data_IF_402534626071
#
_entry.id   IF_402534626071
#
_cell.length_a   1.000
_cell.length_b   1.000
_cell.length_c   1.000
_cell.angle_alpha   90.00
_cell.angle_beta   90.00
_cell.angle_gamma   90.00
#
_symmetry.space_group_name_H-M   'P 1'
#
loop_
_entity.id
_entity.type
_entity.pdbx_description
1 polymer ?
#
# COMPACT_ATOMS: atom_id res chain seq x y z
N UNK A 1 -3.05 -4.19 -7.53
CA UNK A 1 -1.77 -4.94 -6.91
C UNK A 1 -1.37 -5.02 -8.07
N UNK A 2 0.39 -4.77 -7.94
CA UNK A 2 1.58 -4.80 -8.84
C UNK A 2 0.86 -4.18 -10.47
N UNK A 3 0.84 -3.34 -9.86
CA UNK A 3 0.08 -1.89 -11.52
C UNK A 3 -1.20 -2.87 -12.30
N UNK A 4 -1.74 -3.49 -11.68
CA UNK A 4 -3.50 -3.47 -12.00
C UNK A 4 -4.12 -3.83 -10.80
N UNK A 5 -5.52 -2.96 -11.60
CA UNK A 5 -6.60 -2.71 -10.43
C UNK A 5 -7.23 -4.74 -10.41
N UNK A 6 -7.18 -5.11 -8.67
CA UNK A 6 -7.92 -6.40 -8.58
C UNK A 6 -9.42 -6.25 -7.84
N UNK A 7 -10.16 -6.79 -8.09
CA UNK A 7 -11.75 -7.06 -7.03
C UNK A 7 -11.12 -7.49 -5.85
N UNK A 8 -11.75 -6.72 -4.82
CA UNK A 8 -11.24 -6.56 -3.56
C UNK A 8 -11.38 -7.61 -2.98
N UNK A 9 -12.39 -8.91 -3.23
CA UNK A 9 -11.82 -10.13 -2.92
C UNK A 9 -11.17 -11.09 -3.41
N UNK A 10 -10.76 -10.65 -4.78
CA UNK A 10 -9.49 -11.32 -5.20
C UNK A 10 -7.74 -10.60 -5.05
N UNK A 11 -8.17 -9.45 -4.13
CA UNK A 11 -7.01 -9.04 -3.35
C UNK A 11 -6.53 -9.75 -2.29
N UNK A 12 -5.87 -11.19 -2.99
CA UNK A 12 -5.19 -11.98 -2.04
C UNK A 12 -3.55 -12.80 -2.66
N UNK A 13 -3.03 -12.92 -1.56
CA UNK A 13 -1.99 -13.27 -1.56
C UNK A 13 -1.56 -15.33 -1.02
N UNK A 14 -0.61 -16.01 -1.97
CA UNK A 14 -0.59 -17.72 -1.27
C UNK A 14 0.00 -17.49 0.13
N UNK A 15 -0.31 -18.37 0.68
CA UNK A 15 0.33 -19.01 2.21
C UNK A 15 1.57 -18.83 2.39
N UNK A 16 2.24 -19.36 1.02
CA UNK A 16 3.77 -19.63 1.16
C UNK A 16 4.62 -17.73 1.17
N UNK A 17 3.31 -16.43 0.70
CA UNK A 17 4.41 -15.68 0.63
C UNK A 17 5.10 -15.22 1.81
N UNK A 18 6.36 -14.93 1.39
CA UNK A 18 7.81 -14.29 2.36
C UNK A 18 7.40 -13.84 3.53
N UNK A 19 6.12 -12.74 2.96
CA UNK A 19 6.22 -11.73 3.96
C UNK A 19 5.87 -11.92 5.10
N UNK A 20 4.66 -13.47 5.01
CA UNK A 20 3.83 -13.85 6.05
C UNK A 20 4.42 -14.61 7.19
N UNK A 21 5.81 -15.51 6.77
CA UNK A 21 6.51 -15.73 7.29
C UNK A 21 7.73 -15.49 8.28
N UNK A 22 8.66 -14.13 7.31
CA UNK A 22 9.40 -13.56 8.26
C UNK A 22 9.29 -12.29 8.26
N UNK A 23 7.97 -11.52 8.52
CA UNK A 23 7.95 -10.04 8.50
C UNK A 23 8.22 -9.46 7.37
N UNK A 24 8.92 -9.43 6.01
CA UNK A 24 9.49 -8.79 5.10
C UNK A 24 8.18 -7.96 4.07
N UNK A 25 7.83 -6.99 5.19
CA UNK A 25 6.65 -5.84 4.36
C UNK A 25 6.87 -4.94 5.00
N UNK A 26 6.81 -3.34 4.40
CA UNK A 26 6.54 -2.28 4.72
C UNK A 26 5.24 -1.77 4.12
N UNK A 27 4.58 -0.38 4.92
CA UNK A 27 3.64 0.17 4.71
C UNK A 27 3.71 1.25 5.24
N UNK A 28 2.54 2.28 5.03
CA UNK A 28 2.00 3.45 5.30
C UNK A 28 0.29 2.90 5.98
N UNK A 29 -0.07 4.47 6.45
CA UNK A 29 -1.25 4.58 6.83
C UNK A 29 -1.69 6.24 6.26
N UNK A 30 -2.38 6.27 5.55
CA UNK A 30 -2.69 7.58 4.74
C UNK A 30 -4.00 7.85 4.44
N UNK A 31 -4.43 8.67 5.12
CA UNK A 31 -5.81 9.68 4.98
C UNK A 31 -6.18 10.32 3.81
N UNK A 32 -7.68 10.15 3.09
CA UNK A 32 -8.00 10.88 2.03
C UNK A 32 -8.96 11.76 2.74
N UNK A 33 -9.13 13.05 2.98
CA UNK A 33 -10.48 14.05 2.82
C UNK A 33 -11.12 14.03 2.13
N UNK A 34 -12.49 14.31 2.33
CA UNK A 34 -13.82 14.87 2.06
C UNK A 34 -13.47 16.23 1.64
N UNK A 35 -13.24 17.06 0.92
CA UNK A 35 -13.23 19.01 0.85
C UNK A 35 -14.05 19.26 0.17
N UNK A 36 -14.25 21.04 0.23
CA UNK A 36 -15.14 21.40 -0.29
C UNK A 36 -14.30 21.45 -2.15
N UNK A 37 -13.72 20.72 -2.52
CA UNK A 37 -13.10 20.71 -4.13
C UNK A 37 -12.56 19.36 -4.64
N UNK A 38 -13.28 18.74 -3.32
CA UNK A 38 -13.23 17.04 -4.06
C UNK A 38 -12.69 16.28 -2.68
N UNK A 39 -11.90 14.96 -3.12
CA UNK A 39 -11.36 13.98 -2.54
C UNK A 39 -9.82 14.44 -2.22
N UNK A 40 -9.26 14.59 -0.84
CA UNK A 40 -7.63 15.14 -0.98
C UNK A 40 -7.26 14.20 -0.16
N UNK A 41 -5.78 13.91 -0.53
CA UNK A 41 -5.08 13.28 0.64
C UNK A 41 -3.65 13.41 1.09
N UNK A 42 -4.39 13.47 2.26
CA UNK A 42 -3.25 14.38 2.96
C UNK A 42 -1.80 13.93 3.48
N UNK A 43 -0.88 14.95 2.70
CA UNK A 43 0.57 14.31 2.53
C UNK A 43 1.17 13.49 1.66
N UNK A 44 0.75 13.14 0.52
CA UNK A 44 0.40 12.19 -0.19
C UNK A 44 2.03 11.98 -0.70
N UNK A 45 2.82 12.76 -1.25
CA UNK A 45 4.44 12.86 -1.63
C UNK A 45 4.72 12.78 -0.22
N UNK A 46 4.80 12.85 1.11
CA UNK A 46 5.37 13.22 1.82
C UNK A 46 5.55 11.15 2.31
N UNK A 47 4.07 11.07 2.87
CA UNK A 47 3.91 9.26 2.59
C UNK A 47 4.56 8.31 1.74
N UNK A 48 4.47 8.88 0.75
CA UNK A 48 5.06 8.03 -0.75
C UNK A 48 6.95 8.07 -0.54
N UNK A 49 7.54 9.04 0.01
CA UNK A 49 8.46 9.15 0.28
C UNK A 49 9.33 8.13 1.74
N UNK A 50 8.35 8.42 2.57
CA UNK A 50 8.43 7.49 3.58
C UNK A 50 8.44 6.01 3.44
N UNK A 51 7.73 5.74 2.71
CA UNK A 51 7.44 4.20 2.08
C UNK A 51 8.28 3.22 1.27
N UNK A 52 9.05 4.67 0.35
CA UNK A 52 10.24 4.08 -0.40
C UNK A 52 12.18 4.39 0.47
N UNK A 53 11.93 4.64 1.27
CA UNK A 53 12.53 4.85 2.59
C UNK A 53 12.68 3.87 3.56
N UNK A 54 11.34 3.62 4.16
CA UNK A 54 11.15 2.31 4.11
C UNK A 54 11.83 0.87 3.84
N UNK A 55 11.08 0.97 2.63
CA UNK A 55 11.31 -0.18 1.72
C UNK A 55 13.23 -0.29 1.29
N UNK A 56 14.10 1.21 1.51
CA UNK A 56 15.21 0.66 0.99
C UNK A 56 15.98 0.26 2.57
N UNK A 57 15.76 0.34 3.36
CA UNK A 57 16.19 -0.05 5.32
C UNK A 57 16.03 -1.89 5.06
N UNK A 58 15.14 -1.90 4.26
CA UNK A 58 14.73 -3.53 4.06
C UNK A 58 15.34 -4.21 2.88
N UNK A 59 16.05 -3.32 2.10
CA UNK A 59 16.71 -4.30 0.65
C UNK A 59 15.33 -4.32 -0.10
N UNK A 60 14.34 -3.88 0.07
CA UNK A 60 13.15 -4.24 -1.19
C UNK A 60 12.82 -3.46 -1.76
N UNK A 61 13.86 -2.99 -2.93
CA UNK A 61 13.33 -2.01 -4.09
C UNK A 61 11.71 -1.96 -4.38
N UNK A 62 11.40 -0.53 -4.60
CA UNK A 62 10.05 -0.63 -5.21
C UNK A 62 9.96 -1.16 -6.61
N UNK A 63 9.12 -2.18 -7.19
CA UNK A 63 9.48 -1.62 -8.63
C UNK A 63 8.57 -0.70 -9.46
N UNK A 64 8.40 0.40 -8.99
CA UNK A 64 7.79 1.64 -9.57
C UNK A 64 8.51 2.83 -8.99
N UNK A 65 8.45 4.02 -9.42
CA UNK A 65 8.55 5.21 -9.31
C UNK A 65 7.98 5.51 -8.00
N UNK A 66 8.03 6.64 -7.46
CA UNK A 66 7.59 7.72 -7.08
C UNK A 66 5.89 8.43 -7.09
N UNK A 67 5.87 8.98 -8.34
CA UNK A 67 5.22 9.27 -9.00
C UNK A 67 3.95 8.36 -9.56
N UNK A 68 4.92 7.37 -10.00
CA UNK A 68 3.43 6.38 -10.37
C UNK A 68 2.95 5.35 -8.62
N UNK A 69 3.17 5.53 -8.13
CA UNK A 69 2.29 5.25 -7.01
C UNK A 69 1.53 6.29 -6.35
N UNK A 70 2.56 6.92 -6.46
CA UNK A 70 1.41 8.64 -6.26
C UNK A 70 0.22 8.43 -7.06
N UNK A 71 -0.01 8.57 -8.02
CA UNK A 71 -0.63 8.68 -8.93
C UNK A 71 -1.72 6.79 -8.99
N UNK A 72 -1.18 6.60 -8.77
CA UNK A 72 -1.60 5.10 -8.58
C UNK A 72 -2.81 4.78 -7.10
N UNK A 73 -2.38 5.48 -6.04
CA UNK A 73 -3.18 5.84 -5.13
C UNK A 73 -4.35 6.89 -5.59
N UNK A 74 -3.85 8.05 -5.91
CA UNK A 74 -5.40 9.06 -6.52
C UNK A 74 -6.57 8.28 -7.59
N UNK A 75 -5.92 7.43 -8.62
CA UNK A 75 -6.73 6.06 -9.29
C UNK A 75 -7.19 5.45 -8.63
N UNK A 76 -6.98 4.79 -7.30
CA UNK A 76 -7.61 3.54 -6.72
C UNK A 76 -8.57 4.29 -5.98
N UNK A 77 -8.47 5.66 -5.49
CA UNK A 77 -9.74 5.82 -4.27
C UNK A 77 -10.51 6.78 -5.88
N UNK A 78 -10.53 7.21 -7.06
CA UNK A 78 -11.33 7.56 -7.89
C UNK A 78 -11.99 6.47 -8.47
N UNK A 79 -11.42 5.59 -8.56
CA UNK A 79 -12.38 4.13 -9.39
C UNK A 79 -12.76 3.43 -7.90
N UNK A 80 -13.00 3.56 -6.86
CA UNK A 80 -13.64 3.33 -5.31
C UNK A 80 -14.94 3.95 -5.69
N UNK A 81 -15.29 5.22 -6.48
CA UNK A 81 -15.67 6.64 -5.97
C UNK A 81 -15.59 7.16 -4.53
N UNK A 82 -14.48 6.94 -3.85
CA UNK A 82 -14.77 7.30 -2.29
C UNK A 82 -14.57 8.94 -2.42
N UNK A 83 -14.79 9.26 -1.24
CA UNK A 83 -14.88 10.85 -0.59
C UNK A 83 -13.79 11.00 0.11
N UNK A 84 -13.72 10.12 0.85
CA UNK A 84 -13.13 10.07 2.79
C UNK A 84 -13.10 8.71 2.64
N UNK A 85 -11.91 8.55 2.81
CA UNK A 85 -11.28 7.11 2.80
C UNK A 85 -9.98 6.78 3.84
N UNK A 86 -9.42 5.85 4.06
CA UNK A 86 -8.34 5.14 4.95
C UNK A 86 -7.47 4.32 3.28
N UNK A 87 -6.29 4.66 3.25
CA UNK A 87 -5.45 4.41 2.58
C UNK A 87 -4.31 2.93 2.68
N UNK A 88 -3.88 1.78 2.49
CA UNK A 88 -2.49 1.35 2.91
C UNK A 88 -2.26 0.89 1.90
N UNK A 89 -0.77 2.17 1.51
CA UNK A 89 0.12 1.21 0.45
C UNK A 89 1.06 0.47 1.53
N UNK A 90 1.22 -0.84 0.81
CA UNK A 90 1.83 -1.86 1.30
C UNK A 90 3.23 -2.41 0.48
N UNK A 91 4.26 -2.84 0.71
CA UNK A 91 5.62 -2.98 -0.20
C UNK A 91 6.10 -4.26 0.77
N UNK A 92 6.15 -5.70 -0.19
CA UNK A 92 6.58 -6.63 0.79
C UNK A 92 6.92 -7.46 -0.45
N UNK A 93 7.59 -9.05 0.12
CA UNK A 93 8.29 -9.66 -0.14
C UNK A 93 6.94 -11.11 -0.29
N UNK A 94 7.25 -11.15 -2.06
CA UNK A 94 5.97 -12.32 -2.46
C UNK A 94 6.14 -13.73 -1.96
N UNK A 95 5.10 -14.22 -3.30
CA UNK A 95 5.24 -16.18 -3.21
C UNK A 95 6.53 -16.35 -4.39
N UNK A 96 7.15 -17.11 -3.78
CA UNK A 96 7.98 -17.87 -4.92
C UNK A 96 9.11 -18.61 -4.26
N UNK A 97 9.78 -17.92 -3.38
CA UNK A 97 10.97 -18.00 -2.23
C UNK A 97 10.79 -18.08 -1.14
N UNK A 98 10.57 -19.18 -0.67
CA UNK A 98 10.71 -19.98 0.90
C UNK A 98 11.78 -19.22 1.85
N UNK A 99 13.50 -19.54 1.07
CA UNK A 99 14.86 -19.46 1.66
C UNK A 99 14.45 -17.79 3.03
N UNK A 100 15.58 -18.21 3.90
CA UNK A 100 15.74 -16.94 5.22
C UNK A 100 16.44 -15.90 4.07
N UNK A 101 17.25 -16.15 3.11
CA UNK A 101 17.90 -14.92 2.16
C UNK A 101 16.70 -13.95 1.05
N UNK A 102 16.54 -12.83 2.54
CA UNK A 102 15.17 -12.52 1.69
C UNK A 102 15.10 -11.72 0.16
N UNK A 103 16.89 -11.96 -0.46
CA UNK A 103 17.34 -10.81 -1.38
C UNK A 103 16.51 -11.32 -3.03
N UNK A 104 16.43 -12.42 -2.89
CA UNK A 104 15.67 -13.54 -4.14
C UNK A 104 14.00 -13.24 -4.42
N UNK A 105 13.44 -13.08 -3.24
CA UNK A 105 12.30 -13.08 -3.42
C UNK A 105 11.89 -12.22 -4.17
N UNK A 106 10.21 -12.21 -4.70
CA UNK A 106 9.67 -10.88 -5.81
C UNK A 106 9.36 -10.04 -4.46
N UNK A 107 9.70 -8.41 -5.16
CA UNK A 107 8.92 -7.52 -3.92
C UNK A 107 7.19 -7.31 -5.03
N UNK A 108 6.45 -7.23 -3.89
CA UNK A 108 4.95 -6.89 -4.25
C UNK A 108 4.56 -5.40 -3.75
N UNK A 109 3.81 -5.04 -4.72
CA UNK A 109 3.18 -3.72 -4.05
C UNK A 109 1.45 -3.80 -4.21
N UNK A 110 0.91 -3.38 -3.18
CA UNK A 110 -0.30 -3.28 -3.50
C UNK A 110 -0.87 -1.97 -2.35
N UNK A 111 -1.68 -1.47 -2.99
CA UNK A 111 -2.74 -0.32 -2.59
C UNK A 111 -4.25 -0.47 -2.18
N UNK A 112 -4.49 -0.90 -1.22
CA UNK A 112 -5.89 -0.63 -0.92
C UNK A 112 -6.70 0.55 -0.33
N UNK A 113 -7.72 0.53 -0.63
CA UNK A 113 -8.80 1.75 0.04
C UNK A 113 -10.25 1.30 0.27
N UNK A 114 -10.26 2.13 1.60
CA UNK A 114 -11.66 1.32 2.44
C UNK A 114 -12.16 2.67 3.09
N UNK A 115 -13.64 2.89 3.43
CA UNK A 115 -13.82 3.38 4.02
C UNK A 115 -13.60 3.09 5.61
N UNK A 116 -13.03 3.69 6.37
CA UNK A 116 -12.81 3.85 7.70
C UNK A 116 -13.10 4.70 8.81
N UNK A 117 -14.11 4.25 10.32
CA UNK A 117 -14.72 5.49 10.27
C UNK A 117 -13.27 6.27 11.43
N UNK A 118 -13.54 6.35 12.63
CA UNK A 118 -12.85 6.98 13.56
C UNK A 118 -11.47 5.59 13.83
N UNK A 119 -10.26 5.84 13.47
CA UNK A 119 -9.59 5.10 13.75
C UNK A 119 -9.11 4.10 15.12
N UNK A 120 -9.40 5.26 16.09
CA UNK A 120 -9.07 4.99 17.36
C UNK A 120 -10.08 4.89 18.09
N UNK A 121 -11.57 4.63 17.72
CA UNK A 121 -12.74 4.59 17.88
C UNK A 121 -13.37 5.71 18.03
N UNK A 122 -15.23 5.58 18.83
CA UNK A 122 -15.31 7.17 19.04
C UNK A 122 -14.69 8.23 20.15
N UNK A 123 -14.18 7.56 20.63
CA UNK A 123 -12.68 8.14 22.10
C UNK A 123 -11.87 8.25 21.60
N UNK A 124 -11.22 8.34 20.54
CA UNK A 124 -9.86 8.20 19.69
C UNK A 124 -9.28 9.60 19.15
#
# INVERSE_FOLDING_TARGET
MNGEFVPWDEAQVHVLTHALHYGTSVFEGVRCYDTEIGPAVFRNQDHVERLFKSSELYYMPVPYDREQIRQATLETIARNNLRSCYIRPLVFRGYGTMGLFPLEARVDVAIAVWEWGAYLGEEG
#
